data_IF_879212826907
#
_entry.id   IF_879212826907
#
_cell.length_a   1.000
_cell.length_b   1.000
_cell.length_c   1.000
_cell.angle_alpha   90.00
_cell.angle_beta   90.00
_cell.angle_gamma   90.00
#
_symmetry.space_group_name_H-M   'P 1'
#
loop_
_entity.id
_entity.type
_entity.pdbx_description
1 polymer ?
#
# COMPACT_ATOMS: atom_id res chain seq x y z
N UNK A 1 0.58 -13.25 19.28
CA UNK A 1 0.30 -12.21 17.97
C UNK A 1 -1.19 -12.42 17.12
N UNK A 2 -1.99 -11.58 17.03
CA UNK A 2 -3.24 -11.85 16.78
C UNK A 2 -3.13 -11.94 15.16
N UNK A 3 -3.69 -13.18 14.65
CA UNK A 3 -4.57 -13.95 13.15
C UNK A 3 -4.72 -13.22 12.46
N UNK A 4 -6.07 -12.38 13.02
CA UNK A 4 -6.69 -11.37 12.10
C UNK A 4 -5.93 -10.53 11.52
N UNK A 5 -4.88 -9.80 12.25
CA UNK A 5 -3.65 -8.19 11.47
C UNK A 5 -3.36 -9.19 10.82
N UNK A 6 -2.82 -10.82 10.78
CA UNK A 6 -1.75 -11.03 9.41
C UNK A 6 -2.63 -11.36 8.48
N UNK A 7 -3.85 -11.57 8.43
CA UNK A 7 -4.91 -11.95 7.78
C UNK A 7 -5.23 -11.10 6.44
N UNK A 8 -5.36 -9.78 7.53
CA UNK A 8 -5.57 -8.60 6.90
C UNK A 8 -4.69 -7.94 6.12
N UNK A 9 -3.43 -8.43 6.21
CA UNK A 9 -2.14 -8.01 6.10
C UNK A 9 -2.43 -8.49 4.77
N UNK A 10 -2.01 -9.92 4.39
CA UNK A 10 -2.33 -11.02 3.72
C UNK A 10 -3.16 -10.62 2.43
N UNK A 11 -4.62 -10.22 2.39
CA UNK A 11 -5.54 -10.24 2.04
C UNK A 11 -5.26 -8.94 1.12
N UNK A 12 -4.97 -7.71 1.67
CA UNK A 12 -3.77 -6.91 0.77
C UNK A 12 -3.23 -6.89 -0.41
N UNK A 13 -2.44 -7.93 0.42
CA UNK A 13 -1.21 -8.12 -0.46
C UNK A 13 -1.85 -9.09 -1.84
N UNK A 14 -3.01 -9.75 -1.41
CA UNK A 14 -4.11 -10.41 -2.53
C UNK A 14 -3.83 -9.46 -3.82
N UNK A 15 -4.55 -8.23 -3.80
CA UNK A 15 -5.31 -7.47 -4.26
C UNK A 15 -3.77 -6.86 -5.62
N UNK A 16 -2.19 -6.88 -4.52
CA UNK A 16 -1.37 -6.29 -5.77
C UNK A 16 -0.98 -7.96 -6.21
N UNK A 17 -1.22 -9.02 -6.01
CA UNK A 17 -1.39 -10.53 -6.31
C UNK A 17 -1.37 -10.44 -7.59
N UNK A 18 -2.74 -10.42 -7.68
CA UNK A 18 -3.51 -10.77 -8.43
C UNK A 18 -3.05 -9.34 -9.90
N UNK A 19 -3.12 -8.07 -9.23
CA UNK A 19 -2.59 -6.93 -10.64
C UNK A 19 -1.28 -7.68 -11.24
N UNK A 20 -0.47 -7.69 -10.34
CA UNK A 20 0.91 -7.73 -11.16
C UNK A 20 0.96 -9.17 -11.75
N UNK A 21 0.29 -10.28 -11.03
CA UNK A 21 0.16 -11.83 -11.69
C UNK A 21 -0.91 -11.81 -13.09
N UNK A 22 -1.56 -10.72 -13.53
CA UNK A 22 -2.23 -10.32 -14.41
C UNK A 22 -1.35 -10.02 -15.62
N UNK A 23 -0.33 -8.87 -15.09
CA UNK A 23 0.36 -8.17 -15.90
C UNK A 23 1.62 -9.19 -16.67
N UNK A 24 1.66 -9.93 -15.85
CA UNK A 24 2.98 -11.02 -15.93
C UNK A 24 2.61 -12.12 -16.91
N UNK A 25 1.07 -12.46 -16.97
CA UNK A 25 0.22 -13.45 -17.28
C UNK A 25 0.04 -13.14 -18.63
N UNK A 26 -0.73 -12.23 -18.62
CA UNK A 26 -1.69 -11.43 -19.72
C UNK A 26 -0.57 -10.74 -21.29
N UNK A 27 -0.86 -11.88 -21.99
CA UNK A 27 -0.80 -11.34 -23.58
C UNK A 27 -0.68 -10.15 -23.50
N UNK A 28 -0.23 -9.08 -24.42
CA UNK A 28 -0.85 -8.06 -24.92
C UNK A 28 -2.03 -7.92 -25.26
N UNK A 29 -2.62 -8.99 -26.17
CA UNK A 29 -3.96 -8.76 -26.34
C UNK A 29 -5.01 -9.24 -25.60
N UNK A 30 -4.52 -9.15 -24.18
CA UNK A 30 -5.36 -8.96 -22.93
C UNK A 30 -6.04 -10.45 -22.61
N UNK A 31 -5.54 -11.55 -23.81
CA UNK A 31 -5.50 -13.06 -23.01
C UNK A 31 -4.79 -13.49 -22.09
N UNK A 32 -5.40 -14.40 -21.13
CA UNK A 32 -4.54 -14.83 -19.93
C UNK A 32 -4.52 -16.48 -20.68
N UNK A 33 -3.17 -16.20 -20.93
CA UNK A 33 -2.85 -17.67 -20.50
C UNK A 33 -1.85 -17.88 -19.76
N UNK A 34 -2.33 -18.56 -18.46
CA UNK A 34 -1.63 -19.14 -17.93
C UNK A 34 -0.15 -20.53 -17.93
N UNK A 35 0.76 -19.75 -18.37
CA UNK A 35 1.85 -20.27 -18.11
C UNK A 35 2.69 -20.20 -16.69
N UNK A 36 3.37 -21.31 -16.51
CA UNK A 36 4.96 -21.64 -15.48
C UNK A 36 5.43 -21.15 -15.82
N UNK A 37 6.21 -19.64 -15.82
CA UNK A 37 7.11 -18.78 -16.54
C UNK A 37 7.86 -19.08 -14.92
N UNK A 38 9.59 -18.62 -14.91
CA UNK A 38 10.12 -18.18 -13.87
C UNK A 38 9.32 -17.04 -13.10
N UNK A 39 9.13 -16.02 -13.77
CA UNK A 39 8.20 -14.85 -12.96
C UNK A 39 7.04 -15.37 -12.19
N UNK A 40 6.38 -15.95 -12.93
CA UNK A 40 5.08 -16.37 -12.28
C UNK A 40 5.05 -17.87 -11.18
N UNK A 41 6.34 -18.24 -11.14
CA UNK A 41 7.06 -19.17 -9.65
C UNK A 41 7.36 -18.26 -9.25
N UNK A 42 8.03 -17.26 -9.11
CA UNK A 42 9.12 -16.17 -8.61
C UNK A 42 7.57 -15.39 -7.78
N UNK A 43 6.68 -15.34 -8.22
CA UNK A 43 5.41 -13.96 -7.91
C UNK A 43 4.71 -14.84 -6.96
N UNK A 44 4.43 -16.34 -7.22
CA UNK A 44 3.72 -17.44 -6.48
C UNK A 44 4.05 -17.75 -5.43
N UNK A 45 5.99 -18.17 -5.26
CA UNK A 45 6.22 -17.95 -4.16
C UNK A 45 6.73 -17.05 -3.54
N UNK A 46 6.99 -16.10 -3.68
CA UNK A 46 7.10 -15.01 -3.16
C UNK A 46 5.91 -14.12 -2.05
N UNK A 47 4.66 -14.69 -2.75
CA UNK A 47 3.25 -14.40 -1.98
C UNK A 47 2.82 -15.30 -0.94
N UNK A 48 2.85 -16.60 -1.58
CA UNK A 48 2.04 -18.10 -1.03
C UNK A 48 3.31 -17.55 0.82
N UNK A 49 4.95 -17.82 0.67
CA UNK A 49 6.12 -18.06 1.46
C UNK A 49 6.84 -16.89 2.15
N UNK A 50 7.16 -15.93 1.32
CA UNK A 50 8.25 -14.96 1.97
C UNK A 50 7.77 -13.58 2.07
N UNK A 51 6.59 -13.61 1.52
CA UNK A 51 5.40 -12.35 2.05
C UNK A 51 5.32 -12.25 3.52
N UNK A 52 4.03 -13.36 3.67
CA UNK A 52 4.01 -13.72 5.55
C UNK A 52 4.79 -13.76 6.60
N UNK A 53 6.31 -14.77 5.93
CA UNK A 53 7.20 -14.14 6.24
C UNK A 53 8.07 -13.47 7.07
N UNK A 54 8.29 -12.73 5.98
CA UNK A 54 8.71 -11.38 6.08
C UNK A 54 8.01 -10.45 6.77
N UNK A 55 6.61 -10.41 6.81
CA UNK A 55 5.69 -9.89 7.52
C UNK A 55 5.50 -10.53 8.87
N UNK A 56 5.80 -11.72 9.58
CA UNK A 56 5.99 -12.21 10.70
C UNK A 56 7.51 -11.71 11.31
N UNK A 57 8.60 -11.77 10.37
CA UNK A 57 9.74 -11.33 11.08
C UNK A 57 10.19 -9.56 11.54
N UNK A 58 9.39 -9.04 10.63
CA UNK A 58 9.64 -7.31 10.82
C UNK A 58 8.10 -7.30 10.93
N UNK A 59 7.74 -6.57 11.95
CA UNK A 59 6.16 -6.41 12.06
C UNK A 59 6.53 -4.62 11.76
N UNK A 60 7.29 -4.05 11.66
CA UNK A 60 7.37 -2.55 11.27
C UNK A 60 7.05 -2.32 10.21
N UNK A 61 7.33 -2.99 9.06
CA UNK A 61 6.44 -3.33 7.61
C UNK A 61 5.13 -3.17 7.66
N UNK A 62 4.24 -3.44 8.72
CA UNK A 62 2.96 -3.28 8.62
C UNK A 62 2.43 -1.76 9.00
N UNK A 63 3.56 -0.88 9.44
CA UNK A 63 2.87 0.10 9.63
C UNK A 63 2.71 1.17 7.92
N UNK A 64 2.03 1.50 7.98
CA UNK A 64 2.13 2.48 7.20
C UNK A 64 2.84 3.84 7.09
N UNK A 65 4.20 3.56 6.57
CA UNK A 65 5.44 4.43 6.70
C UNK A 65 5.04 5.89 5.91
N UNK A 66 4.22 5.78 4.51
CA UNK A 66 3.57 6.93 3.51
C UNK A 66 2.38 7.14 4.00
N UNK A 67 2.13 8.73 4.09
CA UNK A 67 0.81 8.99 4.43
C UNK A 67 0.81 10.22 3.43
N UNK A 68 -0.16 10.08 2.53
CA UNK A 68 -0.03 10.98 1.64
C UNK A 68 -1.13 12.35 2.28
N UNK A 69 -1.05 13.45 2.31
CA UNK A 69 -1.20 14.54 2.52
C UNK A 69 -1.53 15.88 1.79
N UNK A 70 -2.65 16.27 1.22
CA UNK A 70 -2.78 17.03 0.32
C UNK A 70 -2.46 18.36 0.90
N UNK A 71 -1.46 18.91 0.27
CA UNK A 71 -0.89 20.65 0.54
C UNK A 71 -2.33 21.40 0.95
N UNK A 72 -2.95 21.33 0.09
CA UNK A 72 -3.95 22.12 -0.55
C UNK A 72 -5.29 21.40 0.71
N UNK A 73 -5.05 20.73 1.15
CA UNK A 73 -6.36 20.13 2.22
C UNK A 73 -6.02 20.79 3.48
N UNK A 74 -4.39 20.71 4.16
CA UNK A 74 -3.88 21.60 5.22
C UNK A 74 -3.92 23.06 5.28
N UNK A 75 -4.35 23.75 4.30
CA UNK A 75 -4.13 25.09 4.10
C UNK A 75 -6.25 25.50 3.58
N UNK A 76 -6.74 24.57 3.35
CA UNK A 76 -7.61 24.45 3.61
C UNK A 76 -8.92 24.62 4.94
N UNK A 77 -8.46 23.74 5.61
CA UNK A 77 -8.78 23.55 6.87
C UNK A 77 -8.04 24.37 8.10
N UNK A 78 -7.06 24.87 7.75
CA UNK A 78 -6.54 26.13 8.68
C UNK A 78 -7.65 27.11 8.37
N UNK A 79 -8.12 27.56 7.01
CA UNK A 79 -8.71 28.59 6.51
C UNK A 79 -10.54 28.17 7.06
N UNK A 80 -10.49 27.14 7.38
CA UNK A 80 -12.32 26.66 8.11
C UNK A 80 -11.92 26.95 9.42
N UNK A 81 -10.88 27.06 9.88
CA UNK A 81 -10.74 26.95 11.25
C UNK A 81 -10.69 28.58 11.94
N UNK A 82 -10.39 28.86 10.80
CA UNK A 82 -10.33 30.94 10.96
C UNK A 82 -11.68 31.91 10.93
N UNK A 83 -12.58 31.05 11.89
CA UNK A 83 -13.96 32.39 12.36
C UNK A 83 -14.54 33.45 11.37
N UNK A 84 -13.19 34.51 11.05
CA UNK A 84 -13.37 35.62 10.36
C UNK A 84 -13.86 35.64 8.88
N UNK A 85 -13.42 34.46 8.03
CA UNK A 85 -13.78 34.21 6.87
C UNK A 85 -15.00 33.61 6.62
N UNK A 86 -16.32 33.53 7.58
CA UNK A 86 -17.63 33.34 7.15
C UNK A 86 -18.47 33.41 6.33
N UNK A 87 -17.58 34.89 6.20
CA UNK A 87 -18.81 35.95 4.74
C UNK A 87 -18.06 35.84 3.21
N UNK A 88 -17.29 35.22 3.10
CA UNK A 88 -16.85 35.17 2.19
C UNK A 88 -16.96 33.80 0.92
N UNK A 89 -18.25 33.71 1.05
CA UNK A 89 -19.36 32.68 0.02
C UNK A 89 -19.06 33.18 -1.45
N UNK A 90 -17.68 32.86 -1.62
CA UNK A 90 -17.52 32.72 -3.71
C UNK A 90 -18.41 32.37 -4.09
N UNK A 91 -18.93 30.66 -4.16
CA UNK A 91 -19.59 29.57 -4.88
C UNK A 91 -21.21 29.80 -4.02
N UNK A 92 -22.28 30.04 -4.73
CA UNK A 92 -23.34 29.49 -3.92
C UNK A 92 -24.06 28.41 -3.49
N UNK A 93 -23.67 27.17 -4.80
CA UNK A 93 -23.98 26.19 -5.20
C UNK A 93 -22.95 25.22 -4.35
N UNK A 94 -21.65 25.11 -3.75
CA UNK A 94 -21.18 24.14 -2.93
C UNK A 94 -20.74 24.24 -1.70
N UNK A 95 -20.97 23.68 -0.77
CA UNK A 95 -20.51 23.93 0.80
C UNK A 95 -18.99 23.84 0.88
N UNK A 96 -18.22 24.70 1.72
CA UNK A 96 -16.94 24.37 1.98
C UNK A 96 -16.88 23.62 2.67
N UNK A 97 -17.22 22.12 3.52
CA UNK A 97 -17.74 21.51 4.00
C UNK A 97 -17.64 20.03 2.92
N UNK A 98 -18.41 20.10 2.00
CA UNK A 98 -18.87 19.19 1.07
C UNK A 98 -17.23 19.29 0.18
N UNK A 99 -16.62 20.47 0.02
CA UNK A 99 -15.25 20.80 -0.71
C UNK A 99 -13.90 19.88 0.02
N UNK A 100 -14.37 19.87 1.66
CA UNK A 100 -13.37 19.36 2.53
C UNK A 100 -13.51 17.48 2.36
N UNK A 101 -15.01 17.49 2.17
CA UNK A 101 -15.08 15.74 2.55
C UNK A 101 -14.73 15.55 1.28
N UNK A 102 -15.02 15.96 -0.11
CA UNK A 102 -14.54 15.49 -1.67
C UNK A 102 -12.81 15.59 -1.28
N UNK A 103 -11.97 16.32 -0.97
CA UNK A 103 -10.57 16.38 -0.66
C UNK A 103 -10.46 15.22 0.17
N UNK A 104 -10.88 15.18 1.07
CA UNK A 104 -10.86 13.95 1.91
C UNK A 104 -10.83 12.65 2.05
N UNK A 105 -11.70 12.16 1.29
CA UNK A 105 -11.82 11.09 -0.01
C UNK A 105 -10.73 10.88 -1.13
N UNK A 106 -10.43 12.26 -1.60
CA UNK A 106 -9.30 11.95 -2.46
C UNK A 106 -8.16 11.85 -1.65
N UNK A 107 -7.73 12.16 -0.77
CA UNK A 107 -6.75 11.84 -0.19
C UNK A 107 -6.36 10.37 0.28
N UNK A 108 -7.61 9.54 1.14
CA UNK A 108 -7.83 8.19 1.51
C UNK A 108 -7.81 7.36 0.04
N UNK A 109 -8.63 7.71 -0.77
CA UNK A 109 -8.20 7.07 -1.93
C UNK A 109 -6.61 7.09 -2.18
N UNK A 110 -5.93 8.04 -2.80
CA UNK A 110 -4.24 7.81 -2.65
C UNK A 110 -3.78 7.35 -1.92
N UNK A 111 -3.48 7.38 -0.16
CA UNK A 111 -3.26 6.91 0.60
C UNK A 111 -3.36 5.39 0.69
N UNK A 112 -4.78 4.66 0.09
CA UNK A 112 -4.99 3.50 0.16
C UNK A 112 -3.99 2.77 -1.18
N UNK A 113 -3.91 3.66 -2.12
CA UNK A 113 -3.18 3.28 -3.88
C UNK A 113 -1.61 3.35 -3.03
N UNK A 114 -0.91 4.55 -2.16
CA UNK A 114 -0.18 3.85 -2.01
C UNK A 114 0.30 2.43 -0.66
N UNK A 115 -0.72 2.89 0.21
CA UNK A 115 -0.32 1.62 0.42
C UNK A 115 -0.52 -0.12 -0.27
N UNK A 116 -1.23 0.29 -0.98
CA UNK A 116 -1.11 -1.30 -2.04
C UNK A 116 -0.07 -1.11 -2.65
N UNK A 117 0.52 -0.37 -3.43
CA UNK A 117 2.00 -0.17 -4.00
C UNK A 117 3.22 -0.49 -2.94
N UNK A 118 3.01 0.06 -2.18
CA UNK A 118 4.44 -0.68 -1.26
C UNK A 118 4.03 -2.09 -0.10
N UNK A 119 2.57 -2.43 -0.72
CA UNK A 119 2.60 -3.65 -0.51
C UNK A 119 3.12 -4.70 -1.39
N UNK A 120 2.94 -4.61 -2.60
CA UNK A 120 3.48 -4.88 -3.77
C UNK A 120 5.23 -4.81 -3.96
N UNK A 121 5.44 -3.59 -3.47
CA UNK A 121 7.06 -3.62 -3.63
C UNK A 121 7.47 -4.47 -2.57
N UNK A 122 6.73 -4.67 -1.72
CA UNK A 122 7.26 -5.92 -0.03
C UNK A 122 7.28 -7.03 -0.63
N UNK A 123 6.57 -7.53 -1.74
CA UNK A 123 6.12 -8.49 -2.19
C UNK A 123 7.45 -9.37 -3.01
N UNK A 124 7.65 -7.69 -4.13
CA UNK A 124 8.80 -7.97 -4.83
C UNK A 124 10.34 -8.28 -3.80
N UNK A 125 10.48 -7.75 -3.07
CA UNK A 125 11.69 -7.33 -2.20
C UNK A 125 11.26 -8.64 -1.10
N UNK A 126 10.53 -9.38 -1.17
CA UNK A 126 10.58 -10.39 0.04
C UNK A 126 11.61 -11.96 0.14
N UNK A 127 11.48 -12.22 -0.84
CA UNK A 127 12.84 -13.17 -1.02
C UNK A 127 14.25 -12.44 -0.76
N UNK A 128 14.74 -11.24 -1.72
CA UNK A 128 15.90 -10.59 -1.32
C UNK A 128 16.11 -10.36 0.48
N UNK A 129 14.91 -9.81 0.66
CA UNK A 129 15.02 -9.11 1.52
C UNK A 129 14.91 -10.26 3.11
N UNK A 130 14.33 -11.14 2.92
CA UNK A 130 14.56 -12.19 3.73
C UNK A 130 15.97 -13.18 4.07
N UNK A 131 16.49 -12.86 2.83
CA UNK A 131 18.05 -13.51 2.30
C UNK A 131 18.87 -12.31 3.31
N UNK A 132 18.95 -11.17 3.05
CA UNK A 132 19.37 -10.23 3.90
C UNK A 132 19.18 -10.23 5.02
N UNK A 133 18.13 -10.50 5.79
CA UNK A 133 17.65 -10.49 7.10
C UNK A 133 18.39 -12.12 7.98
N UNK A 134 18.41 -13.13 6.92
CA UNK A 134 18.74 -13.88 7.30
C UNK A 134 20.57 -14.22 7.44
N UNK A 135 20.89 -13.34 6.92
CA UNK A 135 22.34 -13.30 6.48
C UNK A 135 23.08 -12.37 8.14
N UNK A 136 22.14 -11.05 8.32
CA UNK A 136 22.44 -9.94 9.44
C UNK A 136 22.31 -10.99 10.80
N UNK A 137 21.20 -11.64 10.82
CA UNK A 137 21.09 -12.50 11.91
C UNK A 137 22.12 -13.52 12.37
N UNK A 138 22.31 -14.27 11.05
CA UNK A 138 23.77 -15.24 11.38
C UNK A 138 25.16 -14.37 11.56
N UNK A 139 25.27 -13.49 11.26
CA UNK A 139 26.09 -12.91 11.55
C UNK A 139 26.01 -12.29 12.94
N UNK A 140 25.10 -11.93 13.85
CA UNK A 140 24.70 -11.78 15.07
C UNK A 140 24.51 -12.87 16.38
N UNK A 141 25.05 -13.89 15.40
CA UNK A 141 24.95 -15.01 16.26
C UNK A 141 26.52 -15.59 16.58
N UNK A 142 26.99 -15.00 15.73
CA UNK A 142 28.30 -15.82 15.05
C UNK A 142 29.35 -14.75 16.28
N UNK A 143 29.14 -13.14 16.82
CA UNK A 143 29.79 -12.28 17.63
C UNK A 143 28.95 -12.19 18.99
#
# INVERSE_FOLDING_TARGET
MKLRTLLGDYLKGLVCYVIVGYFVTANPDGTLNWHWNVLNIWLTSSYLIFYPLLLNRVPQLRRPWLAMKSLTNSGFKASLDDRSSYHQATNPVMNRYDMADRMQRQDDGANLAITLLVRGVYMLIAIPGLIIYGIWTGIKKAS
#
